data_IF_876874443940
#
_entry.id   IF_876874443940
#
_cell.length_a   1.000
_cell.length_b   1.000
_cell.length_c   1.000
_cell.angle_alpha   90.00
_cell.angle_beta   90.00
_cell.angle_gamma   90.00
#
_symmetry.space_group_name_H-M   'P 1'
#
loop_
_entity.id
_entity.type
_entity.pdbx_description
1 polymer ?
#
# COMPACT_ATOMS: atom_id res chain seq x y z
N UNK A 1 -12.85 23.54 -34.29
CA UNK A 1 -12.27 22.76 -33.39
C UNK A 1 -12.19 22.18 -33.40
N UNK A 2 -12.31 22.33 -33.28
CA UNK A 2 -11.94 21.64 -33.15
C UNK A 2 -11.39 20.45 -32.45
N UNK A 3 -11.31 21.08 -32.32
CA UNK A 3 -11.05 20.11 -31.84
C UNK A 3 -11.03 19.54 -31.25
N UNK A 4 -11.74 19.16 -31.66
CA UNK A 4 -11.24 18.60 -31.22
C UNK A 4 -11.27 17.83 -30.50
N UNK A 5 -10.64 18.04 -30.76
CA UNK A 5 -10.36 17.58 -29.70
C UNK A 5 -9.61 16.65 -29.62
N UNK A 6 -9.36 16.88 -29.72
CA UNK A 6 -8.83 16.08 -28.48
C UNK A 6 -8.62 16.08 -27.88
N UNK A 7 -9.48 15.96 -27.71
CA UNK A 7 -9.65 15.74 -26.77
C UNK A 7 -9.18 14.57 -26.12
N UNK A 8 -8.86 14.06 -26.67
CA UNK A 8 -9.17 13.50 -26.66
C UNK A 8 -8.43 12.74 -26.09
N UNK A 9 -8.32 12.45 -26.09
CA UNK A 9 -7.37 12.36 -26.38
C UNK A 9 -6.80 11.89 -25.11
N UNK A 10 -7.41 12.68 -25.24
CA UNK A 10 -6.61 13.04 -23.82
C UNK A 10 -7.31 11.58 -22.95
N UNK A 11 -8.09 12.04 -22.24
CA UNK A 11 -8.74 11.26 -21.52
C UNK A 11 -8.53 9.68 -22.23
N UNK A 12 -7.85 9.61 -23.28
CA UNK A 12 -8.09 8.39 -23.59
C UNK A 12 -7.06 7.53 -22.90
N UNK A 13 -6.17 7.82 -22.99
CA UNK A 13 -5.57 6.71 -22.77
C UNK A 13 -4.77 6.68 -20.64
N UNK A 14 -5.14 8.28 -20.41
CA UNK A 14 -4.52 8.23 -19.13
C UNK A 14 -5.04 7.86 -18.22
N UNK A 15 -6.22 6.97 -18.20
CA UNK A 15 -7.49 6.49 -17.10
C UNK A 15 -7.19 5.66 -15.67
N UNK A 16 -6.63 6.68 -15.00
CA UNK A 16 -6.09 5.57 -13.91
C UNK A 16 -7.54 5.19 -13.08
N UNK A 17 -7.07 4.11 -12.13
CA UNK A 17 -8.00 3.21 -11.70
C UNK A 17 -7.64 3.53 -10.09
N UNK A 18 -8.72 3.28 -9.25
CA UNK A 18 -8.65 3.23 -7.84
C UNK A 18 -8.30 1.89 -7.09
N UNK A 19 -7.29 2.12 -6.71
CA UNK A 19 -6.52 0.83 -5.80
C UNK A 19 -7.00 0.84 -4.26
N UNK A 20 -8.04 0.37 -3.59
CA UNK A 20 -8.54 0.43 -1.96
C UNK A 20 -7.62 -0.09 -1.61
N UNK A 21 -7.13 0.01 -0.55
CA UNK A 21 -6.39 -0.89 0.58
C UNK A 21 -7.02 -1.25 1.77
N UNK A 22 -7.38 -2.28 2.00
CA UNK A 22 -8.48 -1.91 3.62
C UNK A 22 -7.13 -3.01 4.30
N UNK A 23 -7.10 -1.93 5.15
CA UNK A 23 -5.91 -2.87 6.24
C UNK A 23 -7.00 -3.17 7.39
N UNK A 24 -6.19 -4.13 8.20
CA UNK A 24 -6.94 -4.71 9.42
C UNK A 24 -5.97 -5.32 10.32
N UNK A 25 -6.76 -5.54 11.47
CA UNK A 25 -6.18 -6.54 12.96
C UNK A 25 -4.95 -5.71 13.18
N UNK A 26 -5.45 -4.36 13.68
CA UNK A 26 -4.87 -3.36 14.29
C UNK A 26 -4.44 -3.81 15.92
N UNK A 27 -3.46 -3.88 16.15
CA UNK A 27 -3.05 -4.12 17.73
C UNK A 27 -3.70 -2.99 18.85
N UNK A 28 -3.79 -1.94 18.10
CA UNK A 28 -4.11 -0.59 19.13
C UNK A 28 -4.62 0.07 17.84
N UNK A 29 -5.57 1.43 18.38
CA UNK A 29 -5.57 2.24 17.74
C UNK A 29 -4.97 4.13 17.45
N UNK A 30 -3.70 4.10 17.85
CA UNK A 30 -2.84 4.96 18.15
C UNK A 30 -1.94 4.78 16.92
N UNK A 31 -1.12 6.09 16.55
CA UNK A 31 -0.07 6.07 15.49
C UNK A 31 -0.79 5.99 14.20
N UNK A 32 -0.27 5.91 13.19
CA UNK A 32 -0.48 6.32 11.94
C UNK A 32 -0.21 4.18 11.20
N UNK A 33 -0.83 4.31 10.16
CA UNK A 33 -0.45 2.97 9.23
C UNK A 33 -0.38 3.53 8.28
N UNK A 34 0.97 3.16 7.36
CA UNK A 34 2.02 3.37 5.97
C UNK A 34 1.52 2.60 4.88
N UNK A 35 0.94 3.14 4.52
CA UNK A 35 0.84 1.95 2.95
C UNK A 35 2.24 2.68 1.71
N UNK A 36 3.03 1.92 1.44
CA UNK A 36 3.59 1.96 0.20
C UNK A 36 3.39 1.03 -0.94
N UNK A 37 3.04 1.66 -2.10
CA UNK A 37 3.30 0.64 -3.58
C UNK A 37 4.09 1.13 -4.49
N UNK A 38 4.58 0.00 -4.91
CA UNK A 38 5.88 -0.64 -5.57
C UNK A 38 5.55 -0.94 -6.83
N UNK A 39 6.61 -0.32 -8.01
CA UNK A 39 6.59 -0.83 -9.59
C UNK A 39 7.00 -1.46 -9.97
N UNK A 40 8.01 -1.63 -9.65
CA UNK A 40 9.18 -2.46 -10.10
C UNK A 40 9.84 -3.85 -8.80
N UNK A 41 10.10 -4.56 -9.10
CA UNK A 41 10.94 -5.55 -8.22
C UNK A 41 12.01 -5.06 -7.41
N UNK A 42 13.18 -4.51 -7.93
CA UNK A 42 14.26 -3.76 -7.74
C UNK A 42 14.01 -2.58 -6.99
N UNK A 43 13.12 -1.57 -6.95
CA UNK A 43 12.11 -0.85 -5.76
C UNK A 43 11.52 -1.65 -4.43
N UNK A 44 11.68 -2.76 -4.05
CA UNK A 44 10.47 -3.25 -3.17
C UNK A 44 11.20 -3.09 -2.22
N UNK A 45 10.04 -2.83 -1.25
CA UNK A 45 10.83 -2.23 0.12
C UNK A 45 11.85 -1.11 0.50
N UNK A 46 11.99 -0.50 -0.65
CA UNK A 46 13.08 0.93 -0.58
C UNK A 46 11.74 1.97 -0.47
N UNK A 47 11.26 2.67 0.32
CA UNK A 47 10.58 4.06 0.82
C UNK A 47 10.69 4.79 -0.50
N UNK A 48 11.87 5.12 -0.67
CA UNK A 48 12.16 6.34 -1.47
C UNK A 48 12.06 6.08 -2.76
N UNK A 49 11.84 5.13 -3.29
CA UNK A 49 11.54 4.55 -4.72
C UNK A 49 9.87 3.95 -4.49
N UNK A 50 9.08 4.13 -3.94
CA UNK A 50 7.88 3.85 -4.01
C UNK A 50 7.16 4.92 -5.15
N UNK A 51 6.02 4.49 -6.11
CA UNK A 51 5.73 4.73 -7.03
C UNK A 51 4.13 5.68 -6.16
N UNK A 52 3.91 5.28 -4.95
CA UNK A 52 3.01 5.72 -4.00
C UNK A 52 3.10 6.05 -2.96
N UNK A 53 3.25 6.52 -2.09
CA UNK A 53 2.76 6.24 -0.44
C UNK A 53 1.60 7.57 0.34
N UNK A 54 0.78 6.23 1.52
CA UNK A 54 0.30 7.46 1.88
C UNK A 54 0.45 6.39 3.22
N UNK A 55 -0.33 8.02 4.05
CA UNK A 55 -0.86 7.57 5.82
C UNK A 55 -1.69 8.16 6.15
N UNK A 56 -1.89 7.23 7.17
CA UNK A 56 -3.35 8.01 8.15
C UNK A 56 -3.59 7.87 9.22
N UNK A 57 -3.90 8.58 9.97
CA UNK A 57 -3.83 8.61 11.63
C UNK A 57 -4.86 7.29 11.65
N UNK A 58 -4.64 6.00 12.41
CA UNK A 58 -5.20 5.30 13.05
C UNK A 58 -6.87 5.35 13.88
N UNK A 59 -6.45 6.39 14.39
CA UNK A 59 -7.50 6.21 15.47
C UNK A 59 -8.78 7.41 15.01
N UNK A 60 -8.71 7.94 13.91
CA UNK A 60 -9.25 9.31 12.95
C UNK A 60 -10.00 7.94 11.70
N UNK A 61 -9.10 7.20 11.41
CA UNK A 61 -9.51 6.81 10.15
C UNK A 61 -10.20 5.63 10.44
N UNK A 62 -9.79 4.38 11.00
CA UNK A 62 -10.90 3.38 11.33
C UNK A 62 -12.05 3.31 11.87
N UNK A 63 -12.70 2.22 10.94
CA UNK A 63 -13.99 2.16 10.99
C UNK A 63 -14.40 0.21 11.05
N UNK A 64 -15.17 0.06 12.37
CA UNK A 64 -15.07 -1.41 12.21
C UNK A 64 -14.03 -2.19 12.10
N UNK A 65 -12.42 -1.80 12.75
CA UNK A 65 -11.42 -2.59 13.06
C UNK A 65 -10.58 -2.56 11.54
N UNK A 66 -11.09 -1.61 10.42
CA UNK A 66 -10.47 -1.30 8.92
C UNK A 66 -10.23 0.14 8.93
N UNK A 67 -8.69 0.04 8.30
CA UNK A 67 -8.80 1.61 7.85
C UNK A 67 -8.60 1.06 6.46
N UNK A 68 -9.27 2.18 5.54
CA UNK A 68 -9.48 2.24 3.56
C UNK A 68 -8.65 2.96 3.20
N UNK A 69 -7.36 2.79 2.45
CA UNK A 69 -6.88 3.97 2.04
C UNK A 69 -7.03 3.73 0.33
N UNK A 70 -7.09 4.71 -0.57
CA UNK A 70 -7.74 5.10 -1.75
C UNK A 70 -6.22 5.61 -2.55
N UNK A 71 -5.76 4.92 -3.38
CA UNK A 71 -4.51 5.23 -4.47
C UNK A 71 -5.29 5.76 -5.94
N UNK A 72 -4.53 6.41 -6.58
CA UNK A 72 -5.02 6.71 -7.50
C UNK A 72 -3.80 6.43 -8.71
N UNK A 73 -3.92 5.33 -9.56
CA UNK A 73 -3.04 4.94 -10.31
C UNK A 73 -3.48 4.66 -12.09
N UNK A 74 -2.58 4.30 -12.83
CA UNK A 74 -2.40 3.93 -13.90
C UNK A 74 -2.66 2.26 -13.91
N UNK A 75 -3.52 1.83 -14.68
CA UNK A 75 -3.40 0.02 -14.81
C UNK A 75 -2.29 -0.35 -14.79
N UNK A 76 -1.65 -1.42 -14.25
CA UNK A 76 -0.62 -1.91 -14.44
C UNK A 76 -0.50 -3.06 -13.05
N UNK A 77 0.99 -3.53 -12.85
CA UNK A 77 1.54 -4.02 -12.09
C UNK A 77 1.78 -3.65 -11.07
N UNK A 78 1.73 -4.07 -9.41
CA UNK A 78 2.15 -3.20 -8.59
C UNK A 78 2.47 -4.27 -7.15
N UNK A 79 2.97 -4.19 -6.38
CA UNK A 79 2.97 -4.87 -4.63
C UNK A 79 2.88 -3.59 -4.07
N UNK A 80 2.33 -4.14 -2.74
CA UNK A 80 2.32 -3.12 -1.35
C UNK A 80 2.80 -3.71 -0.61
N UNK A 81 3.36 -2.64 0.57
CA UNK A 81 4.09 -2.64 1.90
C UNK A 81 3.12 -2.12 2.79
N UNK A 82 2.89 -2.33 3.91
CA UNK A 82 2.11 -1.81 4.97
C UNK A 82 2.79 -1.95 6.11
N UNK A 83 2.79 -0.82 7.17
CA UNK A 83 3.15 -0.96 8.56
C UNK A 83 2.67 0.11 9.67
N UNK A 84 2.27 -0.38 10.84
CA UNK A 84 1.37 0.18 11.41
C UNK A 84 2.62 0.40 12.69
N UNK A 85 2.85 1.86 12.29
CA UNK A 85 3.75 2.96 13.32
C UNK A 85 3.45 3.54 14.48
N UNK A 86 2.80 2.62 15.26
CA UNK A 86 1.82 3.09 16.62
C UNK A 86 2.83 3.90 17.72
N UNK A 87 4.51 4.55 16.96
CA UNK A 87 4.69 5.61 18.58
C UNK A 87 5.07 6.28 17.08
N UNK A 88 4.69 6.53 16.06
CA UNK A 88 4.51 7.74 15.04
C UNK A 88 6.49 8.15 15.15
N UNK A 89 6.97 7.43 15.15
CA UNK A 89 8.69 7.98 14.87
C UNK A 89 8.54 7.78 13.38
N UNK A 90 8.29 7.54 12.46
CA UNK A 90 8.89 7.29 11.27
C UNK A 90 9.65 6.28 10.84
N UNK A 91 9.38 5.33 11.92
CA UNK A 91 10.79 4.22 11.63
C UNK A 91 10.20 3.00 12.16
N UNK A 92 10.35 1.91 11.58
CA UNK A 92 9.80 0.90 12.14
C UNK A 92 10.69 0.43 13.00
N UNK A 93 9.93 0.37 13.93
CA UNK A 93 10.28 -0.44 15.39
C UNK A 93 11.28 -1.64 15.92
N UNK A 94 12.21 -1.75 16.20
CA UNK A 94 12.81 -3.25 16.45
C UNK A 94 13.31 -3.39 17.71
N UNK A 95 13.45 -4.65 18.19
CA UNK A 95 14.14 -4.96 19.24
C UNK A 95 15.74 -4.88 19.05
N UNK A 96 16.16 -5.68 20.15
CA UNK A 96 17.84 -5.17 19.83
C UNK A 96 18.40 -6.59 19.17
N UNK A 97 17.68 -7.64 18.32
CA UNK A 97 18.49 -8.69 17.66
C UNK A 97 17.66 -8.10 16.09
N UNK A 98 16.88 -7.19 16.12
CA UNK A 98 16.38 -6.65 14.71
C UNK A 98 14.95 -7.30 13.95
N UNK A 99 14.39 -7.62 15.40
CA UNK A 99 12.76 -8.26 14.77
C UNK A 99 12.21 -7.03 14.96
N UNK A 100 11.39 -6.76 13.91
CA UNK A 100 10.18 -5.93 13.72
C UNK A 100 9.67 -6.03 14.81
N UNK A 101 8.78 -4.72 15.66
CA UNK A 101 8.16 -4.74 16.78
C UNK A 101 6.51 -4.46 16.82
N UNK A 102 6.36 -3.71 15.19
CA UNK A 102 5.31 -3.09 15.07
C UNK A 102 4.88 -4.06 13.69
N UNK A 103 3.43 -3.75 13.95
CA UNK A 103 3.30 -5.06 12.88
C UNK A 103 3.12 -4.62 11.44
N UNK A 104 3.31 -5.54 10.57
CA UNK A 104 3.25 -5.19 8.75
C UNK A 104 2.39 -6.26 8.20
N UNK A 105 2.33 -5.61 6.73
CA UNK A 105 1.89 -6.46 6.19
C UNK A 105 2.24 -6.56 4.42
N UNK A 106 1.70 -7.25 3.46
CA UNK A 106 1.75 -6.88 2.23
C UNK A 106 0.48 -7.57 1.39
N UNK A 107 0.53 -7.39 -0.01
CA UNK A 107 0.07 -7.47 -0.73
C UNK A 107 -0.33 -8.95 -0.55
N UNK A 108 -1.73 -9.40 -1.12
CA UNK A 108 -1.59 -10.74 -1.52
C UNK A 108 -1.59 -12.07 -0.33
N UNK A 109 -1.15 -10.86 1.14
CA UNK A 109 -1.03 -12.01 1.86
C UNK A 109 0.53 -12.26 1.95
N UNK A 110 1.29 -11.75 1.82
CA UNK A 110 2.51 -12.36 1.27
C UNK A 110 3.46 -12.36 2.58
N UNK A 111 3.81 -13.39 3.01
CA UNK A 111 4.39 -13.36 4.33
C UNK A 111 6.13 -14.85 4.22
N UNK A 112 6.63 -13.94 4.56
CA UNK A 112 7.94 -15.02 4.28
C UNK A 112 8.76 -15.35 5.81
N UNK A 113 8.82 -16.34 5.88
CA UNK A 113 9.49 -16.75 7.19
C UNK A 113 10.79 -16.22 7.39
N UNK A 114 11.57 -16.51 6.70
CA UNK A 114 13.20 -16.56 6.57
C UNK A 114 13.48 -15.26 6.33
N UNK A 115 12.68 -14.18 5.89
CA UNK A 115 12.80 -12.44 5.88
C UNK A 115 11.90 -11.88 5.48
N UNK A 116 12.03 -10.68 4.83
CA UNK A 116 11.18 -9.60 4.20
C UNK A 116 10.08 -10.43 2.80
N UNK A 117 8.80 -9.82 3.09
CA UNK A 117 7.92 -10.77 2.01
C UNK A 117 8.84 -10.62 0.11
N UNK A 118 8.25 -11.12 -0.34
CA UNK A 118 8.76 -11.55 -1.92
C UNK A 118 7.88 -10.58 -2.45
N UNK A 119 8.76 -9.88 -3.47
CA UNK A 119 8.18 -9.34 -4.55
C UNK A 119 7.21 -9.64 -5.42
N UNK A 120 7.70 -11.01 -6.35
CA UNK A 120 7.05 -12.08 -7.37
C UNK A 120 5.93 -12.28 -6.03
N UNK A 121 5.38 -12.88 -4.72
CA UNK A 121 4.42 -13.09 -4.44
C UNK A 121 3.23 -12.05 -4.05
N UNK A 122 4.06 -10.71 -3.75
CA UNK A 122 3.11 -9.89 -3.33
C UNK A 122 2.70 -8.80 -4.65
N UNK A 123 2.98 -9.25 -5.89
CA UNK A 123 2.42 -8.57 -6.77
C UNK A 123 1.34 -8.67 -7.25
N UNK A 124 0.66 -7.97 -7.51
CA UNK A 124 -1.14 -7.83 -8.33
C UNK A 124 -1.00 -7.02 -9.52
N UNK A 125 -2.12 -7.37 -10.51
CA UNK A 125 -2.57 -6.55 -11.19
C UNK A 125 -3.65 -5.52 -10.70
N UNK A 126 -3.27 -4.58 -10.95
CA UNK A 126 -4.74 -3.78 -11.16
C UNK A 126 -4.98 -2.85 -12.26
N UNK A 127 -6.10 -3.75 -12.83
CA UNK A 127 -6.87 -3.25 -13.97
C UNK A 127 -7.53 -1.80 -14.20
N UNK A 128 -8.73 -1.68 -15.12
CA UNK A 128 -9.25 -0.13 -15.10
C UNK A 128 -10.64 -0.22 -14.32
N UNK A 129 -11.11 -1.24 -14.14
CA UNK A 129 -12.28 -1.36 -12.53
C UNK A 129 -11.18 -0.86 -11.55
N UNK A 130 -10.24 -1.39 -11.34
CA UNK A 130 -9.71 -0.73 -9.93
C UNK A 130 -9.62 -2.18 -8.84
N UNK A 131 -8.97 -1.87 -7.61
CA UNK A 131 -9.05 -2.92 -7.15
C UNK A 131 -8.97 -2.89 -5.93
N UNK A 132 -10.00 -3.57 -5.09
CA UNK A 132 -10.03 -3.43 -3.58
C UNK A 132 -8.84 -4.34 -3.31
N UNK A 133 -8.10 -4.83 -2.02
CA UNK A 133 -6.57 -5.17 -1.49
C UNK A 133 -6.87 -5.51 -0.24
N UNK A 134 -7.03 -6.51 0.30
CA UNK A 134 -7.43 -6.46 2.26
C UNK A 134 -5.87 -6.71 2.44
N UNK A 135 -5.49 -6.16 3.16
CA UNK A 135 -3.64 -6.25 4.09
C UNK A 135 -4.54 -6.72 5.31
N UNK A 136 -3.77 -7.95 6.18
CA UNK A 136 -4.01 -8.12 7.00
C UNK A 136 -2.76 -7.73 8.20
N UNK A 137 -2.49 -7.04 8.98
CA UNK A 137 -1.28 -6.92 9.88
C UNK A 137 -1.11 -8.38 10.56
N UNK A 138 0.08 -8.21 11.00
CA UNK A 138 0.78 -9.74 11.49
C UNK A 138 1.89 -8.85 12.11
N UNK A 139 2.71 -9.43 13.20
CA UNK A 139 3.79 -9.18 13.96
C UNK A 139 4.98 -10.28 12.50
#
# INVERSE_FOLDING_TARGET
>A
MKCSILILLAGASAHAATLTVDVSNFQNEIGSVNVAVYAAKENWLKPDLAVANESADVSQAISEGTVSIDFELEPGEYAEDVNHDDNDTGKMYTNFVGIPKETTGASNGEVNRFGPPRYQKAAFTLGEDGLRMPIRLSD
#
